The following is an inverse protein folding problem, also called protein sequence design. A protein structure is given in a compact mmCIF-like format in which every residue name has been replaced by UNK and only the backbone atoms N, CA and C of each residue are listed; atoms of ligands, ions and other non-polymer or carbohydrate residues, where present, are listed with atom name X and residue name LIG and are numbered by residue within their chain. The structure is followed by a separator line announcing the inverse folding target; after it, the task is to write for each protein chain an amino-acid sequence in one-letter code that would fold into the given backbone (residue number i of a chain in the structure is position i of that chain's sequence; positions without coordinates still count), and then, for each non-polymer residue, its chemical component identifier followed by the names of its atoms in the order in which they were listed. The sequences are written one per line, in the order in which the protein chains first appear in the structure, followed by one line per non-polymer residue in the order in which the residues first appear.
data_IF_699543223468
#
_entry.id   IF_699543223468
#
_cell.length_a   1.000
_cell.length_b   1.000
_cell.length_c   1.000
_cell.angle_alpha   90.00
_cell.angle_beta   90.00
_cell.angle_gamma   90.00
#
_symmetry.space_group_name_H-M   'P 1'
#
loop_
_entity.id
_entity.type
_entity.pdbx_description
1 polymer ?
#
# COMPACT_ATOMS: atom_id res chain seq x y z
N UNK A 1 16.98 -14.61 2.53
CA UNK A 1 16.31 -13.07 2.61
C UNK A 1 15.52 -13.77 4.43
N UNK A 2 16.04 -13.17 5.33
CA UNK A 2 15.28 -12.87 6.82
C UNK A 2 14.20 -11.90 6.30
N UNK A 3 12.81 -12.11 5.99
CA UNK A 3 11.87 -10.68 6.24
C UNK A 3 11.48 -10.17 7.36
N UNK A 4 11.40 -8.96 7.27
CA UNK A 4 10.42 -8.72 8.87
C UNK A 4 9.24 -8.10 8.63
N UNK A 5 7.91 -7.91 9.20
CA UNK A 5 6.95 -7.03 9.61
C UNK A 5 7.16 -5.71 9.54
N UNK A 6 6.71 -4.41 8.73
CA UNK A 6 6.56 -3.20 9.01
C UNK A 6 5.54 -2.83 9.67
N UNK A 7 5.69 -2.56 11.66
CA UNK A 7 4.36 -2.17 12.11
C UNK A 7 4.33 -1.07 12.67
N UNK A 8 3.90 0.13 12.79
CA UNK A 8 4.19 1.39 13.65
C UNK A 8 5.44 2.09 13.35
N UNK A 9 6.19 1.92 12.27
CA UNK A 9 7.18 2.42 11.30
C UNK A 9 8.88 1.85 12.23
N UNK A 10 8.91 0.53 12.62
CA UNK A 10 9.66 -0.70 13.11
C UNK A 10 9.78 -1.40 12.32
N UNK A 11 10.78 -2.44 12.18
CA UNK A 11 10.84 -3.61 11.80
C UNK A 11 10.77 -4.99 12.55
N UNK A 12 10.19 -6.06 12.09
CA UNK A 12 9.98 -6.55 14.18
C UNK A 12 9.95 -8.48 13.12
N UNK A 13 10.21 -9.01 13.71
CA UNK A 13 9.55 -10.11 13.93
C UNK A 13 8.35 -10.68 14.57
N UNK A 14 7.70 -11.72 14.10
CA UNK A 14 6.38 -12.44 14.77
C UNK A 14 6.19 -12.14 16.75
N UNK A 15 5.55 -11.92 16.94
CA UNK A 15 5.38 -12.05 18.46
C UNK A 15 5.57 -13.34 19.18
N UNK A 16 5.00 -14.22 18.21
CA UNK A 16 4.96 -16.03 18.42
C UNK A 16 6.56 -16.70 18.17
N UNK A 17 7.83 -15.52 17.62
CA UNK A 17 8.43 -16.04 16.74
C UNK A 17 8.38 -17.45 15.99
N UNK A 18 7.15 -17.39 14.86
CA UNK A 18 7.01 -18.18 14.10
C UNK A 18 6.90 -17.83 12.52
N UNK A 19 7.49 -18.44 11.36
CA UNK A 19 7.95 -18.10 10.16
C UNK A 19 7.33 -19.19 9.77
N UNK A 20 6.90 -18.06 8.13
CA UNK A 20 6.48 -19.58 6.85
C UNK A 20 8.06 -19.33 6.39
N UNK A 21 8.39 -20.93 5.82
CA UNK A 21 8.81 -20.71 4.87
C UNK A 21 8.02 -20.56 2.97
N UNK A 22 9.17 -19.92 2.41
CA UNK A 22 8.72 -19.13 1.05
C UNK A 22 9.70 -20.30 0.06
N UNK A 23 8.79 -20.98 -0.52
CA UNK A 23 9.38 -22.10 -1.49
C UNK A 23 9.23 -21.86 -2.98
N UNK A 24 10.64 -22.30 -3.39
CA UNK A 24 10.26 -21.94 -5.17
C UNK A 24 9.87 -22.90 -6.35
N UNK A 25 8.64 -22.50 -6.45
CA UNK A 25 7.82 -23.83 -6.75
C UNK A 25 8.06 -24.60 -8.01
N UNK A 26 9.79 -24.04 -8.72
CA UNK A 26 10.32 -24.46 -9.64
C UNK A 26 11.10 -25.57 -9.47
N UNK A 27 11.94 -25.62 -8.10
CA UNK A 27 13.15 -26.27 -7.21
C UNK A 27 12.51 -26.69 -6.41
N UNK A 28 12.13 -26.68 -5.75
CA UNK A 28 11.06 -27.04 -4.61
C UNK A 28 12.20 -26.56 -3.13
N UNK A 29 12.86 -25.67 -4.03
CA UNK A 29 14.08 -25.19 -2.35
C UNK A 29 13.34 -24.03 -1.42
N UNK A 30 13.67 -23.80 -0.70
CA UNK A 30 13.13 -22.70 0.21
C UNK A 30 14.14 -21.62 -0.36
N UNK A 31 13.25 -20.23 -0.71
CA UNK A 31 14.32 -19.20 -1.52
C UNK A 31 14.11 -18.09 0.43
N UNK A 32 13.43 -18.37 1.14
CA UNK A 32 13.41 -17.11 2.19
C UNK A 32 12.92 -17.36 3.04
N UNK A 33 12.01 -16.96 4.38
CA UNK A 33 11.20 -17.18 5.60
C UNK A 33 10.79 -15.43 5.40
N UNK A 34 9.43 -15.85 6.05
CA UNK A 34 8.77 -14.78 6.59
C UNK A 34 7.89 -15.00 7.51
N UNK A 35 8.01 -13.88 8.39
CA UNK A 35 7.44 -13.85 9.93
C UNK A 35 5.88 -14.48 9.98
N UNK A 36 5.12 -15.69 11.02
CA UNK A 36 3.74 -15.50 10.33
C UNK A 36 3.28 -14.76 12.05
N UNK A 37 2.78 -14.08 11.07
CA UNK A 37 2.43 -12.66 12.36
C UNK A 37 0.84 -13.43 12.89
N UNK A 38 0.66 -13.16 14.21
CA UNK A 38 -0.44 -13.93 15.00
C UNK A 38 -1.55 -12.72 14.96
N UNK A 39 -2.42 -13.04 15.96
CA UNK A 39 -3.78 -11.52 16.34
C UNK A 39 -3.24 -10.56 17.13
N UNK A 40 -1.82 -10.85 17.80
CA UNK A 40 -1.48 -9.74 18.94
C UNK A 40 -0.48 -8.85 17.95
N UNK A 41 0.09 -9.38 16.67
CA UNK A 41 1.03 -8.50 15.04
C UNK A 41 -0.20 -7.34 14.61
N UNK A 42 -1.42 -8.49 14.55
CA UNK A 42 -2.50 -7.36 13.64
C UNK A 42 -2.73 -6.54 14.85
N UNK A 43 -3.39 -6.82 15.70
CA UNK A 43 -3.79 -6.00 16.84
C UNK A 43 -2.48 -4.72 16.93
N UNK A 44 -1.00 -4.76 17.68
CA UNK A 44 -0.31 -3.76 17.38
C UNK A 44 -0.68 -3.33 16.01
N UNK A 45 -0.77 -3.91 14.83
CA UNK A 45 -1.09 -2.90 13.50
C UNK A 45 -2.02 -2.53 13.28
N UNK A 46 -3.14 -2.89 13.76
CA UNK A 46 -4.29 -1.79 14.11
C UNK A 46 -4.08 -0.52 14.71
N UNK A 47 -3.78 -0.72 15.62
CA UNK A 47 -3.45 0.39 16.96
C UNK A 47 -2.64 1.08 16.21
N UNK A 48 -1.56 1.18 15.89
CA UNK A 48 -0.56 2.06 15.23
C UNK A 48 -1.26 2.59 14.22
N UNK A 49 -2.08 2.47 13.14
CA UNK A 49 -2.83 2.75 12.19
C UNK A 49 -3.85 3.65 12.52
N UNK A 50 -4.65 3.10 13.60
CA UNK A 50 -5.38 4.00 14.17
C UNK A 50 -5.02 5.49 14.52
N UNK A 51 -3.70 5.30 15.71
CA UNK A 51 -3.39 6.11 16.12
C UNK A 51 -2.38 7.20 15.32
N UNK A 52 -2.07 6.62 13.57
CA UNK A 52 -1.79 7.35 12.67
C UNK A 52 -2.69 8.23 11.95
N UNK A 53 -3.81 7.79 12.33
CA UNK A 53 -5.19 8.10 11.59
C UNK A 53 -5.24 9.65 11.39
N UNK A 54 -5.47 10.27 12.60
CA UNK A 54 -5.93 11.45 12.31
C UNK A 54 -4.35 12.33 11.38
N UNK A 55 -3.51 12.28 11.98
CA UNK A 55 -2.61 13.18 11.18
C UNK A 55 -2.18 12.78 9.58
N UNK A 56 -2.89 11.17 9.13
CA UNK A 56 -2.26 11.03 8.16
C UNK A 56 -3.34 11.31 7.15
N UNK A 57 -4.86 11.84 7.58
CA UNK A 57 -6.31 12.15 7.19
C UNK A 57 -6.42 13.72 7.36
N UNK A 58 -5.43 14.48 7.97
CA UNK A 58 -5.01 15.87 8.33
C UNK A 58 -3.78 16.10 6.92
N UNK A 59 -3.09 15.19 6.75
CA UNK A 59 -1.97 15.96 5.63
C UNK A 59 -2.77 16.03 4.56
N UNK A 60 -1.87 17.44 3.84
CA UNK A 60 -2.45 17.37 2.42
C UNK A 60 -2.33 16.56 1.65
N UNK A 61 -3.22 16.59 0.68
CA UNK A 61 -3.82 15.81 -0.49
C UNK A 61 -2.90 15.74 -1.06
N UNK A 62 -2.16 16.66 -1.92
CA UNK A 62 -0.79 16.68 -2.38
C UNK A 62 0.37 16.28 -2.21
N UNK A 63 0.93 16.47 -0.79
CA UNK A 63 1.67 15.58 -0.15
C UNK A 63 1.35 14.08 -0.03
N UNK A 64 0.09 14.10 0.19
CA UNK A 64 0.00 12.45 0.37
C UNK A 64 0.09 11.54 -1.45
N UNK A 65 -0.61 12.72 -2.05
CA UNK A 65 0.17 12.19 -3.80
C UNK A 65 1.46 11.91 -4.34
N UNK A 66 2.55 13.33 -3.17
CA UNK A 66 3.74 13.05 -3.81
C UNK A 66 4.62 11.69 -3.40
N UNK A 67 4.04 11.34 -1.67
CA UNK A 67 4.72 10.40 -1.24
C UNK A 67 4.39 9.06 -2.56
N UNK A 68 3.34 8.64 -2.93
CA UNK A 68 2.90 7.67 -3.84
C UNK A 68 3.95 7.66 -4.44
N UNK A 69 3.77 9.33 -5.06
CA UNK A 69 4.48 9.39 -6.75
C UNK A 69 5.89 8.88 -6.38
N UNK A 70 6.72 9.44 -5.33
CA UNK A 70 8.22 8.76 -4.56
C UNK A 70 7.76 7.46 -4.82
N UNK A 71 6.98 6.85 -4.58
CA UNK A 71 6.81 5.00 -4.17
C UNK A 71 6.91 4.47 -5.13
N UNK A 72 6.01 4.95 -6.53
CA UNK A 72 6.60 4.57 -8.11
C UNK A 72 7.21 4.80 -8.20
N UNK A 73 8.40 5.49 -8.31
CA UNK A 73 9.58 5.84 -8.91
C UNK A 73 10.35 4.57 -8.18
N UNK A 74 10.53 4.54 -7.01
CA UNK A 74 11.15 3.30 -6.47
C UNK A 74 10.70 1.65 -6.54
N UNK A 75 9.83 1.99 -6.94
CA UNK A 75 9.51 0.79 -7.54
C UNK A 75 10.11 0.51 -8.84
N UNK A 76 9.72 1.24 -9.95
CA UNK A 76 10.59 0.92 -10.62
C UNK A 76 12.23 1.11 -10.97
N UNK A 77 13.03 1.70 -9.91
CA UNK A 77 13.83 2.08 -10.03
C UNK A 77 14.79 0.23 -9.40
N UNK A 78 13.81 -0.24 -8.86
CA UNK A 78 13.77 -1.81 -7.87
C UNK A 78 12.97 -3.00 -9.10
N UNK A 79 12.82 -2.64 -10.15
CA UNK A 79 12.13 -3.54 -10.74
C UNK A 79 12.83 -4.77 -11.21
N UNK A 80 13.67 -4.90 -11.31
CA UNK A 80 15.23 -5.36 -11.66
C UNK A 80 14.93 -6.73 -10.78
N UNK A 81 14.92 -6.44 -9.51
CA UNK A 81 15.33 -7.26 -8.19
C UNK A 81 13.79 -8.02 -7.65
N UNK A 82 12.84 -6.71 -7.89
CA UNK A 82 11.46 -7.20 -7.22
C UNK A 82 10.53 -8.31 -8.62
N UNK A 83 11.17 -8.24 -9.73
CA UNK A 83 10.85 -8.91 -10.64
C UNK A 83 11.41 -10.77 -10.76
N UNK A 84 13.01 -10.44 -10.49
CA UNK A 84 13.67 -11.89 -9.85
C UNK A 84 12.68 -11.85 -8.50
N UNK A 85 12.38 -11.70 -7.66
CA UNK A 85 11.96 -12.01 -6.27
C UNK A 85 10.54 -12.72 -6.84
N UNK A 86 9.74 -11.82 -7.64
CA UNK A 86 8.39 -12.92 -7.58
C UNK A 86 8.98 -13.95 -8.87
N UNK A 87 10.02 -13.94 -9.67
CA UNK A 87 9.90 -15.07 -10.36
C UNK A 87 10.02 -16.72 -9.71
N UNK A 88 11.46 -16.07 -8.45
CA UNK A 88 11.92 -17.25 -7.60
C UNK A 88 10.76 -17.40 -6.53
N UNK A 89 9.61 -16.64 -6.04
CA UNK A 89 8.37 -17.11 -4.72
C UNK A 89 7.26 -17.84 -5.92
N UNK A 90 6.83 -17.65 -6.57
CA UNK A 90 5.81 -17.57 -7.63
C UNK A 90 5.65 -18.79 -8.70
N UNK A 91 7.40 -18.89 -9.52
CA UNK A 91 7.13 -19.75 -10.59
C UNK A 91 6.81 -19.08 -11.99
N UNK A 92 6.69 -17.66 -11.91
CA UNK A 92 6.48 -17.07 -13.15
C UNK A 92 7.39 -16.48 -13.92
N UNK A 93 7.51 -16.83 -15.40
CA UNK A 93 8.21 -16.22 -16.33
C UNK A 93 8.78 -14.98 -16.13
N UNK A 94 10.27 -14.35 -15.72
CA UNK A 94 10.46 -12.95 -15.67
C UNK A 94 10.24 -11.76 -16.16
N UNK A 95 9.63 -12.21 -17.75
CA UNK A 95 9.03 -10.92 -17.98
C UNK A 95 7.77 -10.84 -17.68
N UNK A 96 6.80 -11.79 -17.55
CA UNK A 96 5.84 -11.71 -16.30
C UNK A 96 5.53 -10.90 -15.44
N UNK A 97 6.66 -11.23 -14.89
CA UNK A 97 7.33 -10.67 -13.70
C UNK A 97 7.38 -9.32 -13.65
N UNK A 98 8.08 -8.81 -14.74
CA UNK A 98 8.74 -7.44 -14.88
C UNK A 98 7.33 -6.64 -15.45
N UNK A 99 6.20 -7.43 -16.12
CA UNK A 99 4.95 -6.85 -16.46
C UNK A 99 4.47 -6.65 -15.43
N UNK A 100 4.01 -7.25 -14.28
CA UNK A 100 3.61 -7.28 -13.05
C UNK A 100 4.58 -5.72 -11.96
N UNK A 101 4.87 -5.81 -12.15
CA UNK A 101 6.15 -4.76 -11.58
C UNK A 101 6.12 -3.55 -12.27
N UNK A 102 5.43 -3.14 -13.18
CA UNK A 102 5.46 -2.04 -14.20
C UNK A 102 3.92 -1.82 -13.97
N UNK A 103 3.07 -2.77 -14.32
CA UNK A 103 1.54 -2.39 -13.82
C UNK A 103 1.29 -1.82 -12.42
N UNK A 104 2.03 -2.00 -11.56
CA UNK A 104 1.93 -1.93 -9.88
C UNK A 104 2.56 -0.34 -10.26
N UNK A 105 3.83 -0.29 -10.30
CA UNK A 105 4.33 1.44 -10.66
C UNK A 105 3.22 2.26 -11.40
N UNK A 106 2.67 1.74 -12.28
CA UNK A 106 1.63 2.54 -13.03
C UNK A 106 0.35 2.72 -12.20
N UNK A 107 -0.03 1.63 -11.50
CA UNK A 107 -1.79 1.89 -10.59
C UNK A 107 -1.20 3.02 -9.52
N UNK A 108 0.09 2.61 -8.78
CA UNK A 108 0.64 3.57 -7.30
C UNK A 108 0.44 4.65 -8.37
N UNK A 109 1.12 5.05 -9.34
CA UNK A 109 0.81 6.50 -10.18
C UNK A 109 -0.18 7.33 -10.25
N UNK A 110 -0.98 6.37 -10.91
CA UNK A 110 -2.40 6.24 -11.73
C UNK A 110 -3.01 7.35 -10.10
N UNK A 111 -3.17 6.37 -8.93
CA UNK A 111 -3.53 6.54 -7.63
C UNK A 111 -2.88 7.86 -6.92
N UNK A 112 -1.79 8.23 -7.20
CA UNK A 112 -1.18 9.92 -6.79
C UNK A 112 -2.08 10.61 -7.57
N UNK A 113 -2.03 10.85 -8.74
CA UNK A 113 -2.41 11.51 -9.94
C UNK A 113 -4.50 11.82 -9.84
N UNK A 114 -4.71 10.67 -8.95
CA UNK A 114 -6.24 10.68 -8.72
C UNK A 114 -6.79 11.48 -8.01
N UNK A 115 -5.79 11.11 -6.57
CA UNK A 115 -5.77 11.80 -5.19
C UNK A 115 -6.43 13.29 -5.30
N UNK A 116 -5.31 14.23 -5.63
CA UNK A 116 -6.02 15.50 -6.24
C UNK A 116 -7.22 15.92 -7.29
N UNK A 117 -7.51 14.44 -7.18
CA UNK A 117 -9.01 14.85 -8.64
C UNK A 117 -9.85 14.75 -7.92
N UNK A 118 -10.48 14.11 -6.90
CA UNK A 118 -11.69 13.96 -5.57
C UNK A 118 -12.08 14.81 -5.29
N UNK A 119 -12.96 15.30 -5.04
CA UNK A 119 -13.76 16.63 -4.93
C UNK A 119 -15.35 16.44 -4.56
N UNK A 120 -15.83 17.50 -3.69
CA UNK A 120 -16.81 17.56 -2.89
C UNK A 120 -17.71 18.09 -4.25
N UNK A 121 -19.24 18.62 -3.67
CA UNK A 121 -19.80 19.36 -4.57
C UNK A 121 -20.37 20.22 -3.98
N UNK A 122 -20.88 21.59 -4.08
CA UNK A 122 -22.53 22.08 -3.92
C UNK A 122 -23.72 22.31 -4.33
N UNK A 123 -24.36 21.91 -4.32
CA UNK A 123 -25.76 21.62 -5.28
C UNK A 123 -26.98 23.66 -4.48
N UNK A 124 -27.22 23.99 -5.30
CA UNK A 124 -28.21 25.00 -5.14
C UNK A 124 -29.75 24.03 -4.58
N UNK A 125 -30.45 24.21 -2.89
CA UNK A 125 -31.65 23.97 -3.22
C UNK A 125 -32.78 24.35 -3.47
N UNK A 126 -33.95 23.67 -3.40
CA UNK A 126 -34.71 24.45 -4.50
C UNK A 126 -35.54 25.42 -3.75
N UNK A 127 -35.89 26.41 -4.33
CA UNK A 127 -36.09 28.01 -4.27
C UNK A 127 -37.15 28.70 -2.86
N UNK A 128 -38.30 27.66 -2.54
CA UNK A 128 -38.95 27.21 -1.28
C UNK A 128 -38.24 27.12 -0.16
N UNK A 129 -36.87 26.95 0.21
CA UNK A 129 -36.25 27.13 1.13
C UNK A 129 -35.21 28.58 1.33
N UNK A 130 -35.67 29.21 0.37
CA UNK A 130 -34.98 30.92 -0.03
C UNK A 130 -33.45 30.51 -1.08
N UNK A 131 -32.43 31.56 -0.25
CA UNK A 131 -30.88 30.97 -1.05
C UNK A 131 -30.21 30.27 -0.31
N UNK A 132 -30.22 28.88 -0.79
CA UNK A 132 -29.71 27.71 0.12
C UNK A 132 -28.43 27.17 -1.02
N UNK A 133 -27.48 26.52 0.29
CA UNK A 133 -26.86 25.18 -0.62
C UNK A 133 -26.92 24.17 0.04
N UNK A 134 -26.71 22.99 -0.41
CA UNK A 134 -26.28 21.45 0.30
C UNK A 134 -24.76 21.30 -0.73
N UNK A 135 -23.89 21.24 0.95
CA UNK A 135 -22.39 20.58 0.33
C UNK A 135 -22.36 19.57 0.34
N UNK A 136 -21.66 18.70 -0.66
CA UNK A 136 -21.42 17.32 -0.52
C UNK A 136 -19.92 17.42 0.20
N UNK A 137 -19.40 16.82 1.57
CA UNK A 137 -17.95 16.78 2.12
C UNK A 137 -17.38 15.60 1.73
N UNK A 138 -16.33 15.54 1.30
CA UNK A 138 -15.38 14.53 1.24
C UNK A 138 -14.73 14.24 2.68
N UNK A 139 -15.01 12.98 3.50
CA UNK A 139 -14.02 12.48 4.67
C UNK A 139 -12.84 11.51 4.26
N UNK A 140 -12.07 11.08 4.31
CA UNK A 140 -10.99 9.53 4.57
C UNK A 140 -12.01 9.00 5.01
#
# INVERSE_FOLDING_TARGET
MEAAMLIGGEWRQAAAGEEIEVVNPATEEVVGTVPAGDATDVAMAVENAKRAFPGWAATDVEQRAHILSQAATLIEECAGELAATLTAEQGKPLAEARGEINHLAHGVRYYAEAATKVRGAYQELPSALGPSYGMVIRRP
#
